data_IF_855733775973
#
_entry.id   IF_855733775973
#
_cell.length_a   1.000
_cell.length_b   1.000
_cell.length_c   1.000
_cell.angle_alpha   90.00
_cell.angle_beta   90.00
_cell.angle_gamma   90.00
#
_symmetry.space_group_name_H-M   'P 1'
#
loop_
_entity.id
_entity.type
_entity.pdbx_description
1 polymer ?
#
# COMPACT_ATOMS: atom_id res chain seq x y z
N UNK A 1 18.89 -1.39 6.03
CA UNK A 1 17.88 -2.07 5.80
C UNK A 1 17.39 -3.14 6.70
N UNK A 2 18.01 -3.64 7.35
CA UNK A 2 17.88 -4.59 8.56
C UNK A 2 17.18 -3.89 9.86
N UNK A 3 17.73 -2.95 10.29
CA UNK A 3 17.28 -1.80 11.20
C UNK A 3 15.97 -1.16 10.60
N UNK A 4 15.59 -0.59 9.55
CA UNK A 4 14.50 0.09 9.31
C UNK A 4 13.55 -1.24 8.74
N UNK A 5 13.42 -2.54 8.30
CA UNK A 5 12.33 -3.51 8.30
C UNK A 5 11.91 -3.70 9.54
N UNK A 6 12.89 -3.94 11.14
CA UNK A 6 12.13 -4.13 12.12
C UNK A 6 11.72 -3.27 12.81
N UNK A 7 12.03 -1.84 12.23
CA UNK A 7 11.22 -0.75 12.79
C UNK A 7 9.79 -1.03 12.34
N UNK A 8 9.29 -0.99 10.57
CA UNK A 8 8.88 -0.88 10.02
C UNK A 8 7.26 -2.16 10.69
N UNK A 9 8.00 -3.07 11.13
CA UNK A 9 7.42 -4.51 11.51
C UNK A 9 6.66 -4.44 13.36
N UNK A 10 7.54 -3.15 13.65
CA UNK A 10 7.18 -3.19 14.97
C UNK A 10 6.39 -2.28 14.78
N UNK A 11 6.61 -0.66 14.30
CA UNK A 11 5.47 -0.07 13.66
C UNK A 11 3.85 -0.39 13.34
N UNK A 12 4.09 -1.49 12.52
CA UNK A 12 2.54 -1.99 11.84
C UNK A 12 1.87 -2.75 13.08
N UNK A 13 2.88 -3.37 14.33
CA UNK A 13 2.32 -4.16 15.19
C UNK A 13 1.64 -3.47 16.04
N UNK A 14 2.74 -1.93 16.66
CA UNK A 14 2.47 -0.58 17.02
C UNK A 14 0.75 -0.38 16.71
N UNK A 15 0.86 0.02 15.42
CA UNK A 15 -0.62 0.06 15.28
C UNK A 15 -1.73 -0.47 14.99
N UNK A 16 -1.43 -1.80 14.81
CA UNK A 16 -2.28 -2.73 15.09
C UNK A 16 -3.03 -2.83 16.20
N UNK A 17 -2.33 -2.66 17.41
CA UNK A 17 -2.59 -3.02 19.16
C UNK A 17 -3.21 -1.42 19.25
N UNK A 18 -3.29 -0.36 18.77
CA UNK A 18 -3.55 1.00 19.13
C UNK A 18 -5.01 1.01 18.39
N UNK A 19 -5.09 0.36 16.93
CA UNK A 19 -6.68 0.53 16.56
C UNK A 19 -7.52 -0.74 17.66
N UNK A 20 -6.80 -2.00 18.01
CA UNK A 20 -7.73 -3.05 18.44
C UNK A 20 -8.14 -2.18 20.00
N UNK A 21 -7.23 -1.49 20.19
CA UNK A 21 -7.79 -0.66 21.65
C UNK A 21 -9.04 0.23 21.21
N UNK A 22 -8.58 0.89 20.27
CA UNK A 22 -9.97 1.80 19.31
C UNK A 22 -10.96 1.71 19.04
N UNK A 23 -11.32 -0.04 18.80
CA UNK A 23 -12.24 -0.50 18.45
C UNK A 23 -12.77 -0.50 19.60
N UNK A 24 -12.06 -1.75 20.93
CA UNK A 24 -12.41 -2.12 22.61
C UNK A 24 -13.38 -0.69 23.20
N UNK A 25 -12.58 0.58 22.54
CA UNK A 25 -13.14 2.05 23.36
C UNK A 25 -14.12 2.39 23.00
N UNK A 26 -14.74 2.47 21.39
CA UNK A 26 -15.15 2.38 20.63
C UNK A 26 -16.63 1.80 21.26
N UNK A 27 -16.57 0.39 21.33
CA UNK A 27 -17.59 -0.43 21.60
C UNK A 27 -18.20 -0.19 23.43
N UNK A 28 -16.71 -0.34 24.07
CA UNK A 28 -17.06 -0.05 25.59
C UNK A 28 -16.82 1.35 26.44
N UNK A 29 -16.55 2.53 25.69
CA UNK A 29 -16.12 3.50 25.90
C UNK A 29 -16.74 4.27 26.43
N UNK A 30 -17.19 5.31 27.14
CA UNK A 30 -18.85 6.37 27.66
C UNK A 30 -18.18 7.00 26.60
N UNK A 31 -19.81 7.24 25.78
CA UNK A 31 -20.06 8.26 24.64
C UNK A 31 -19.70 10.13 24.53
N UNK A 32 -19.08 10.53 25.86
CA UNK A 32 -18.88 11.93 25.73
C UNK A 32 -17.65 11.92 25.31
N UNK A 33 -16.48 11.56 24.83
CA UNK A 33 -15.25 11.68 25.01
C UNK A 33 -15.07 11.26 23.34
N UNK A 34 -15.33 11.81 22.26
CA UNK A 34 -15.12 11.42 20.91
C UNK A 34 -13.21 11.51 20.69
N UNK A 35 -12.56 10.18 20.88
CA UNK A 35 -10.75 10.29 21.13
C UNK A 35 -10.48 10.86 20.09
N UNK A 36 -9.38 11.76 20.40
CA UNK A 36 -8.73 12.21 18.77
C UNK A 36 -7.34 11.64 19.00
N UNK A 37 -7.18 11.60 19.89
CA UNK A 37 -5.17 10.66 20.09
C UNK A 37 -5.41 9.91 19.50
N UNK A 38 -6.19 8.71 18.82
CA UNK A 38 -5.72 7.42 18.89
C UNK A 38 -5.71 7.57 16.98
N UNK A 39 -6.82 8.69 16.27
CA UNK A 39 -6.57 8.79 15.15
C UNK A 39 -4.99 9.78 14.80
N UNK A 40 -4.52 10.40 16.04
CA UNK A 40 -3.28 11.30 16.05
C UNK A 40 -2.01 10.16 15.52
N UNK A 41 -2.32 9.28 16.30
CA UNK A 41 -1.39 7.63 16.57
C UNK A 41 -1.35 6.93 14.60
N UNK A 42 -2.90 6.70 14.56
CA UNK A 42 -2.97 6.06 13.21
C UNK A 42 -2.27 7.25 12.48
N UNK A 43 -2.81 7.96 11.71
CA UNK A 43 -1.98 8.71 11.09
C UNK A 43 -0.39 9.51 10.81
N UNK A 44 -0.08 9.15 12.58
CA UNK A 44 1.52 9.34 12.46
C UNK A 44 2.12 7.80 12.05
N UNK A 45 1.48 6.83 12.10
CA UNK A 45 1.82 5.65 11.96
C UNK A 45 2.06 5.38 9.67
N UNK A 46 0.86 6.47 9.71
CA UNK A 46 0.96 6.52 8.18
C UNK A 46 1.95 6.82 7.46
N UNK A 47 1.90 8.08 8.05
CA UNK A 47 3.73 9.20 8.02
C UNK A 47 4.73 8.71 7.54
N UNK A 48 5.29 8.21 8.90
CA UNK A 48 6.39 7.04 8.96
C UNK A 48 6.28 5.76 7.91
N UNK A 49 5.51 5.07 8.01
CA UNK A 49 5.64 4.93 6.49
C UNK A 49 5.63 4.96 5.43
N UNK A 50 4.81 6.25 5.06
CA UNK A 50 4.94 6.80 3.50
C UNK A 50 6.49 7.41 3.53
N UNK A 51 7.25 8.11 4.38
CA UNK A 51 8.41 8.82 4.80
C UNK A 51 9.42 7.41 4.53
N UNK A 52 9.26 6.10 4.81
CA UNK A 52 10.11 5.06 4.73
C UNK A 52 9.85 4.50 3.16
N UNK A 53 8.70 4.57 2.48
CA UNK A 53 8.83 4.19 1.32
C UNK A 53 9.76 5.53 0.55
N UNK A 54 9.02 6.66 0.95
CA UNK A 54 10.50 7.84 0.05
C UNK A 54 11.46 7.58 0.40
N UNK A 55 12.02 7.20 1.57
CA UNK A 55 13.60 6.77 1.52
C UNK A 55 13.81 5.86 0.33
N UNK A 56 13.31 4.49 0.03
CA UNK A 56 13.53 3.97 -1.19
C UNK A 56 13.48 4.45 -2.28
N UNK A 57 12.36 5.88 -2.89
CA UNK A 57 12.54 5.97 -4.12
C UNK A 57 13.70 7.32 -4.18
N UNK A 58 14.29 8.10 -3.62
CA UNK A 58 15.66 8.66 -3.70
C UNK A 58 16.55 7.81 -4.24
N UNK A 59 16.59 6.55 -4.61
CA UNK A 59 17.82 5.88 -5.06
C UNK A 59 16.87 5.28 -7.15
N UNK A 60 15.72 6.15 -6.71
CA UNK A 60 15.09 5.59 -8.45
C UNK A 60 15.36 6.35 -9.53
N UNK A 61 15.36 6.21 -10.69
CA UNK A 61 15.26 6.80 -11.95
C UNK A 61 13.87 8.20 -12.03
N UNK A 62 14.35 9.00 -12.40
CA UNK A 62 13.17 10.55 -12.45
C UNK A 62 11.92 9.73 -13.10
N UNK A 63 11.57 9.24 -13.80
CA UNK A 63 10.41 8.91 -14.47
C UNK A 63 9.51 8.20 -13.13
N UNK A 64 10.00 7.04 -12.46
CA UNK A 64 9.87 6.27 -11.43
C UNK A 64 9.17 6.64 -10.78
N UNK A 65 10.65 8.28 -10.12
CA UNK A 65 10.15 8.77 -8.80
C UNK A 65 8.95 10.25 -8.98
N UNK A 66 8.65 10.29 -10.22
CA UNK A 66 7.52 10.67 -11.04
C UNK A 66 6.36 10.22 -10.97
N UNK A 67 6.06 9.04 -11.29
CA UNK A 67 5.12 8.38 -11.14
C UNK A 67 4.69 8.08 -9.42
N UNK A 68 5.87 7.99 -8.64
CA UNK A 68 5.22 7.83 -7.35
C UNK A 68 4.66 9.07 -6.73
N UNK A 69 5.18 10.22 -7.18
CA UNK A 69 4.53 11.15 -6.57
C UNK A 69 3.44 11.99 -6.83
N UNK A 70 3.05 11.06 -8.32
CA UNK A 70 2.03 11.71 -8.95
C UNK A 70 0.90 11.05 -8.43
N UNK A 71 1.09 9.42 -8.20
CA UNK A 71 0.04 8.13 -7.70
C UNK A 71 -0.51 8.82 -6.25
N UNK A 72 0.43 8.82 -5.58
CA UNK A 72 0.54 9.49 -3.66
C UNK A 72 -0.37 10.79 -4.30
N UNK A 73 -0.02 12.35 -4.86
CA UNK A 73 -1.04 12.97 -4.86
C UNK A 73 -2.22 12.84 -5.31
N UNK A 74 -2.69 11.74 -6.22
CA UNK A 74 -3.85 11.37 -6.63
C UNK A 74 -4.85 10.93 -4.73
N UNK A 75 -3.65 9.63 -4.43
CA UNK A 75 -4.27 8.90 -3.81
C UNK A 75 -4.65 9.89 -2.29
N UNK A 76 -4.02 10.79 -2.40
CA UNK A 76 -3.75 12.09 -1.06
C UNK A 76 -5.68 12.77 -1.37
N UNK A 77 -5.16 13.31 -2.59
CA UNK A 77 -6.45 14.67 -2.98
C UNK A 77 -7.70 13.25 -3.01
N UNK A 78 -7.63 12.33 -3.70
CA UNK A 78 -9.06 11.75 -3.66
C UNK A 78 -9.03 11.24 -2.42
N UNK A 79 -8.60 11.09 -0.92
CA UNK A 79 -8.38 10.72 0.06
C UNK A 79 -9.48 11.49 1.25
N UNK A 80 -8.46 12.90 0.96
CA UNK A 80 -9.31 14.34 1.30
C UNK A 80 -10.65 14.53 0.66
N UNK A 81 -10.88 14.47 -0.57
CA UNK A 81 -12.47 14.74 -0.89
C UNK A 81 -13.12 13.52 -0.45
N UNK A 82 -12.93 12.35 -0.64
CA UNK A 82 -13.90 11.00 -0.45
C UNK A 82 -14.30 11.48 1.17
N UNK A 83 -13.38 11.93 2.00
CA UNK A 83 -13.32 12.35 3.47
C UNK A 83 -14.24 13.75 3.37
N UNK A 84 -13.94 14.81 3.03
CA UNK A 84 -14.77 15.58 3.23
C UNK A 84 -16.19 15.55 2.60
N UNK A 85 -16.86 14.88 1.70
CA UNK A 85 -18.05 14.33 0.92
C UNK A 85 -18.64 13.36 1.96
N UNK A 86 -18.31 12.76 2.78
CA UNK A 86 -18.49 12.07 3.31
C UNK A 86 -19.20 12.41 4.70
N UNK A 87 -18.00 13.73 5.37
CA UNK A 87 -18.24 14.31 6.48
C UNK A 87 -19.62 15.37 6.18
N UNK A 88 -19.76 15.65 5.25
CA UNK A 88 -20.79 16.43 4.98
C UNK A 88 -21.77 15.75 4.46
N UNK A 89 -22.18 14.26 4.44
CA UNK A 89 -22.96 13.72 3.24
C UNK A 89 -23.35 13.88 1.82
N UNK A 90 -22.92 14.70 1.43
CA UNK A 90 -22.91 14.75 -0.16
C UNK A 90 -22.22 13.46 -1.10
N UNK A 91 -21.80 12.33 -0.45
CA UNK A 91 -21.47 11.45 -1.26
C UNK A 91 -22.29 10.21 -0.67
N UNK A 92 -22.60 9.36 -1.55
CA UNK A 92 -23.17 7.94 -0.81
C UNK A 92 -21.99 7.18 -1.09
N UNK A 93 -22.14 6.07 0.26
CA UNK A 93 -21.15 5.13 0.10
C UNK A 93 -20.47 3.97 -1.22
N UNK A 94 -21.84 4.27 -2.36
CA UNK A 94 -21.68 3.61 -3.82
C UNK A 94 -20.65 4.56 -4.59
N UNK A 95 -21.44 5.58 -4.33
CA UNK A 95 -20.06 6.94 -5.29
C UNK A 95 -18.90 6.50 -4.79
N UNK A 96 -18.71 6.31 -3.83
CA UNK A 96 -16.95 6.41 -3.61
C UNK A 96 -16.57 5.24 -3.54
N UNK A 97 -17.31 3.95 -3.72
CA UNK A 97 -17.00 2.84 -3.77
C UNK A 97 -16.50 2.40 -5.43
N UNK A 98 -17.71 3.78 -5.98
CA UNK A 98 -17.05 3.38 -7.80
C UNK A 98 -15.93 4.35 -7.87
N UNK A 99 -15.94 5.50 -7.18
CA UNK A 99 -14.79 6.74 -7.26
C UNK A 99 -13.50 5.82 -6.77
N UNK A 100 -13.09 4.75 -5.85
CA UNK A 100 -11.94 4.12 -5.56
C UNK A 100 -11.86 3.67 -6.63
N UNK A 101 -12.66 2.04 -7.04
CA UNK A 101 -12.63 1.48 -8.44
C UNK A 101 -11.95 1.57 -9.62
N UNK A 102 -12.41 3.37 -9.62
CA UNK A 102 -11.81 3.71 -10.92
C UNK A 102 -10.65 4.40 -10.76
N UNK A 103 -9.90 4.95 -9.46
CA UNK A 103 -8.45 5.01 -9.14
C UNK A 103 -7.63 3.89 -8.88
N UNK A 104 -8.13 2.67 -8.77
CA UNK A 104 -7.45 1.52 -8.27
C UNK A 104 -7.19 1.12 -9.86
N UNK A 105 -8.21 1.19 -11.51
CA UNK A 105 -8.05 0.52 -12.21
C UNK A 105 -7.02 1.59 -12.81
N UNK A 106 -7.15 3.16 -12.67
CA UNK A 106 -6.09 3.99 -13.40
C UNK A 106 -4.90 3.64 -12.91
N UNK A 107 -4.53 3.51 -11.89
CA UNK A 107 -3.18 3.14 -11.09
C UNK A 107 -2.61 1.98 -11.41
N UNK A 108 -3.55 0.85 -11.98
CA UNK A 108 -2.61 -0.36 -12.60
C UNK A 108 -2.63 -0.12 -13.94
N UNK A 109 -3.22 0.81 -14.74
CA UNK A 109 -2.66 0.98 -16.18
C UNK A 109 -1.83 1.32 -16.13
N UNK A 110 -1.41 2.51 -15.31
CA UNK A 110 -0.50 3.35 -15.14
C UNK A 110 0.80 3.12 -14.99
N UNK A 111 0.43 1.78 -14.01
CA UNK A 111 1.69 1.06 -13.63
C UNK A 111 1.83 0.16 -14.66
N UNK A 112 1.32 -0.63 -15.58
CA UNK A 112 1.44 -1.18 -16.65
C UNK A 112 2.37 -0.33 -17.49
N UNK A 113 1.98 0.72 -17.96
CA UNK A 113 2.32 1.60 -18.89
C UNK A 113 4.15 1.91 -18.20
N UNK A 114 4.43 2.54 -17.00
CA UNK A 114 5.49 2.58 -16.76
C UNK A 114 6.49 1.39 -16.47
N UNK A 115 5.85 0.10 -16.25
CA UNK A 115 6.50 -1.24 -17.03
C UNK A 115 6.98 -1.35 -17.84
N UNK A 116 6.22 -1.39 -19.02
CA UNK A 116 6.08 -0.90 -20.42
C UNK A 116 7.23 -0.18 -20.98
N UNK A 117 7.35 0.96 -20.39
CA UNK A 117 8.25 1.76 -20.97
C UNK A 117 9.63 1.43 -20.58
N UNK A 118 9.95 1.36 -19.32
CA UNK A 118 11.32 1.08 -18.89
C UNK A 118 12.03 -0.25 -19.43
N UNK A 119 11.14 -1.18 -20.04
CA UNK A 119 11.38 -2.38 -20.34
C UNK A 119 11.76 -1.98 -21.95
N UNK A 120 11.20 -1.12 -22.32
CA UNK A 120 11.15 -0.92 -24.01
C UNK A 120 12.60 0.26 -23.82
N UNK A 121 12.90 1.08 -23.15
CA UNK A 121 14.15 1.59 -22.57
C UNK A 121 15.42 0.65 -22.84
N UNK A 122 15.51 -0.52 -21.70
CA UNK A 122 16.42 -1.27 -21.52
C UNK A 122 16.87 -2.08 -22.67
N UNK A 123 15.68 -2.53 -23.29
CA UNK A 123 15.90 -3.13 -24.43
C UNK A 123 16.68 -2.18 -25.66
N UNK A 124 16.19 -1.24 -25.84
CA UNK A 124 16.74 0.00 -26.84
C UNK A 124 18.13 -0.28 -26.66
N UNK A 125 18.66 0.04 -24.51
CA UNK A 125 20.03 0.34 -24.67
C UNK A 125 20.66 -1.30 -24.79
N UNK A 126 20.08 -2.07 -24.74
CA UNK A 126 20.64 -3.36 -25.08
C UNK A 126 21.02 -3.50 -26.26
N UNK A 127 20.21 -3.46 -27.30
CA UNK A 127 20.47 -3.63 -28.68
C UNK A 127 20.93 -2.52 -29.34
N UNK A 128 21.54 -1.00 -28.80
CA UNK A 128 22.23 -0.29 -28.95
C UNK A 128 23.86 -0.55 -29.23
N UNK A 129 24.12 -1.71 -28.03
CA UNK A 129 25.74 -2.22 -27.43
C UNK A 129 26.09 -1.16 -26.75
N UNK A 130 27.49 -1.15 -26.35
CA UNK A 130 28.67 -0.50 -26.11
C UNK A 130 29.32 0.86 -27.16
N UNK A 131 28.57 1.63 -27.47
CA UNK A 131 28.89 2.61 -28.13
C UNK A 131 29.87 3.43 -27.52
N UNK A 132 30.69 3.24 -27.46
CA UNK A 132 32.27 4.00 -26.66
C UNK A 132 31.89 5.19 -26.04
N UNK A 133 30.79 6.26 -26.19
CA UNK A 133 30.70 7.49 -25.92
C UNK A 133 29.66 8.00 -24.95
N UNK A 134 28.57 7.51 -25.04
CA UNK A 134 27.58 7.19 -24.38
C UNK A 134 26.33 6.77 -23.51
N UNK A 135 27.33 5.41 -23.56
CA UNK A 135 27.04 4.67 -22.63
C UNK A 135 26.92 4.83 -21.19
N UNK A 136 26.14 5.24 -20.35
CA UNK A 136 26.56 5.12 -18.91
C UNK A 136 25.81 3.79 -18.17
N UNK A 137 26.62 2.65 -17.64
CA UNK A 137 26.63 2.00 -16.94
C UNK A 137 25.41 1.65 -15.95
N UNK A 138 25.65 3.16 -15.49
CA UNK A 138 25.03 3.65 -14.26
C UNK A 138 23.33 3.84 -14.61
N UNK A 139 23.04 4.22 -15.89
CA UNK A 139 21.11 4.15 -16.59
C UNK A 139 20.82 3.04 -16.50
N UNK A 140 21.96 1.71 -17.28
CA UNK A 140 20.84 0.62 -17.46
C UNK A 140 21.14 -0.12 -16.33
N UNK A 141 21.98 0.03 -14.90
CA UNK A 141 21.48 -0.29 -13.68
C UNK A 141 20.15 0.24 -12.98
N UNK A 142 19.97 1.51 -13.18
CA UNK A 142 18.91 1.97 -12.80
C UNK A 142 17.60 1.69 -13.54
N UNK A 143 17.62 1.60 -14.72
CA UNK A 143 16.28 0.87 -15.05
C UNK A 143 16.04 -0.61 -14.48
N UNK A 144 17.16 -1.42 -14.46
CA UNK A 144 16.88 -2.77 -14.06
C UNK A 144 16.62 -2.81 -12.90
N UNK A 145 16.82 -1.76 -11.71
CA UNK A 145 16.38 -1.35 -10.40
C UNK A 145 15.03 -1.55 -10.61
N UNK A 146 14.84 -0.13 -10.96
CA UNK A 146 13.08 0.29 -11.55
C UNK A 146 12.35 -0.98 -11.87
N UNK A 147 12.71 -1.96 -12.69
CA UNK A 147 11.80 -2.87 -13.47
C UNK A 147 11.73 -3.61 -12.39
N UNK A 148 12.80 -4.20 -11.39
CA UNK A 148 12.71 -5.32 -10.58
C UNK A 148 11.88 -4.75 -9.21
N UNK A 149 11.86 -3.26 -9.04
CA UNK A 149 11.13 -2.60 -8.10
C UNK A 149 9.75 -2.98 -8.41
N UNK A 150 9.44 -2.93 -9.64
CA UNK A 150 7.92 -3.12 -10.38
C UNK A 150 7.34 -4.13 -10.35
N UNK A 151 8.39 -5.19 -10.12
CA UNK A 151 8.14 -6.73 -10.24
C UNK A 151 7.70 -7.19 -9.00
N UNK A 152 8.60 -6.33 -8.08
CA UNK A 152 8.50 -6.58 -6.48
C UNK A 152 6.89 -6.05 -6.12
N UNK A 153 6.40 -4.96 -6.21
CA UNK A 153 5.57 -4.67 -6.16
C UNK A 153 3.86 -5.78 -6.51
N UNK A 154 4.50 -5.61 -7.86
CA UNK A 154 3.84 -6.23 -8.71
C UNK A 154 2.95 -7.96 -8.06
N UNK A 155 3.93 -8.72 -7.23
CA UNK A 155 3.94 -9.58 -6.79
C UNK A 155 3.10 -9.38 -4.93
N UNK A 156 3.50 -8.17 -4.68
CA UNK A 156 2.83 -7.44 -3.51
C UNK A 156 1.37 -7.62 -3.55
N UNK A 157 0.86 -7.08 -4.95
CA UNK A 157 -0.49 -6.64 -5.16
C UNK A 157 -1.21 -7.93 -5.23
N UNK A 158 -0.98 -9.37 -5.77
CA UNK A 158 -1.62 -10.64 -5.58
C UNK A 158 -1.92 -10.58 -3.93
N UNK A 159 -1.32 -10.96 -2.69
CA UNK A 159 -1.77 -11.27 -1.67
C UNK A 159 -2.48 -10.18 -1.11
N UNK A 160 -1.76 -8.91 -1.52
CA UNK A 160 -3.01 -7.39 -1.56
C UNK A 160 -3.90 -7.78 -1.60
N UNK A 161 -4.47 -8.23 -2.96
CA UNK A 161 -5.62 -8.15 -3.70
C UNK A 161 -7.06 -9.37 -2.80
N UNK A 162 -6.07 -10.37 -2.28
CA UNK A 162 -7.17 -11.91 -1.68
C UNK A 162 -7.18 -10.89 -0.35
N UNK A 163 -6.75 -10.09 0.68
CA UNK A 163 -7.05 -9.66 1.91
C UNK A 163 -7.42 -8.29 1.75
N UNK A 164 -7.84 -8.02 0.80
CA UNK A 164 -8.75 -6.48 0.27
C UNK A 164 -10.15 -7.16 0.08
N UNK A 165 -9.99 -8.27 -1.09
CA UNK A 165 -11.12 -8.90 -1.17
C UNK A 165 -12.93 -9.04 -0.19
N UNK A 166 -12.32 -9.28 1.24
CA UNK A 166 -13.41 -9.27 2.40
C UNK A 166 -14.25 -7.88 2.43
N UNK A 167 -13.42 -6.97 2.74
CA UNK A 167 -14.31 -5.47 2.52
C UNK A 167 -15.05 -5.14 2.04
N UNK A 168 -14.30 -5.40 0.51
CA UNK A 168 -15.49 -4.68 -0.84
C UNK A 168 -16.33 -5.61 -0.51
N UNK A 169 -16.62 -6.85 -0.07
CA UNK A 169 -18.00 -7.55 -0.14
C UNK A 169 -18.50 -7.23 0.70
N UNK A 170 -18.08 -7.27 2.24
CA UNK A 170 -18.90 -6.71 3.35
C UNK A 170 -19.41 -5.27 3.26
N UNK A 171 -18.73 -4.64 2.50
CA UNK A 171 -19.14 -3.15 2.89
C UNK A 171 -20.94 -2.89 1.96
N UNK A 172 -20.93 -3.29 1.01
CA UNK A 172 -22.52 -3.22 -0.08
C UNK A 172 -23.02 -4.24 0.87
N UNK A 173 -22.37 -5.73 1.80
CA UNK A 173 -23.60 -6.17 2.35
C UNK A 173 -24.01 -5.23 3.51
N UNK A 174 -23.36 -4.53 3.83
CA UNK A 174 -23.36 -3.94 5.49
C UNK A 174 -24.46 -2.04 5.02
N UNK A 175 -24.58 -1.75 3.58
CA UNK A 175 -25.56 -0.70 3.19
C UNK A 175 -26.73 -1.44 2.67
N UNK A 176 -26.86 -2.94 2.44
CA UNK A 176 -27.95 -3.42 1.73
C UNK A 176 -29.07 -3.72 2.79
N UNK A 177 -28.12 -4.05 4.32
CA UNK A 177 -28.90 -4.93 4.99
C UNK A 177 -29.41 -4.02 5.91
N UNK A 178 -30.92 -3.53 6.08
CA UNK A 178 -31.25 -2.25 6.86
C UNK A 178 -32.01 -3.32 7.99
N UNK A 179 -32.07 -4.56 7.39
CA UNK A 179 -33.10 -5.25 9.01
C UNK A 179 -32.08 -5.98 10.01
N UNK A 180 -30.84 -6.63 9.90
CA UNK A 180 -30.28 -6.93 10.80
C UNK A 180 -28.91 -6.30 11.27
N UNK A 181 -29.19 -5.81 12.82
CA UNK A 181 -28.16 -4.48 13.14
C UNK A 181 -27.09 -5.64 13.73
N UNK A 182 -26.70 -6.84 14.09
CA UNK A 182 -25.45 -7.73 14.46
C UNK A 182 -24.85 -8.10 13.27
N UNK A 183 -25.17 -8.19 11.71
CA UNK A 183 -24.44 -8.26 10.49
C UNK A 183 -23.76 -7.37 10.45
N UNK A 184 -24.32 -5.95 10.91
CA UNK A 184 -24.02 -4.29 10.04
C UNK A 184 -22.62 -4.24 11.45
N UNK A 185 -23.17 -4.46 12.84
CA UNK A 185 -21.89 -3.92 13.13
C UNK A 185 -20.64 -5.29 12.99
N UNK A 186 -20.65 -6.33 12.42
CA UNK A 186 -19.90 -7.02 12.57
C UNK A 186 -19.03 -6.85 11.56
N UNK A 187 -19.70 -6.09 10.22
CA UNK A 187 -19.16 -6.11 8.67
C UNK A 187 -17.89 -4.57 9.10
N UNK A 188 -18.98 -3.60 10.44
CA UNK A 188 -17.91 -2.40 10.38
C UNK A 188 -16.83 -3.21 11.34
N UNK A 189 -16.72 -3.77 11.81
CA UNK A 189 -15.32 -4.65 12.78
C UNK A 189 -14.88 -5.33 12.02
N UNK A 190 -15.41 -5.96 10.98
CA UNK A 190 -14.47 -6.65 10.02
C UNK A 190 -13.30 -5.82 9.41
N UNK A 191 -13.95 -4.37 8.85
CA UNK A 191 -14.00 -3.96 8.21
C UNK A 191 -12.18 -3.03 8.62
N UNK A 192 -12.73 -2.37 10.22
CA UNK A 192 -11.92 -1.73 10.74
C UNK A 192 -10.67 -2.87 11.52
N UNK A 193 -10.70 -3.97 11.53
CA UNK A 193 -9.55 -5.25 11.69
C UNK A 193 -8.83 -5.20 10.09
N UNK A 194 -9.35 -5.51 9.26
CA UNK A 194 -9.00 -5.70 7.80
C UNK A 194 -7.72 -4.48 7.39
N UNK A 195 -7.87 -3.04 8.11
CA UNK A 195 -7.09 -2.24 7.56
C UNK A 195 -5.74 -2.68 8.10
N UNK A 196 -5.29 -3.15 9.20
CA UNK A 196 -4.06 -3.62 9.88
C UNK A 196 -3.35 -4.99 9.40
N UNK A 197 -4.50 -5.68 9.08
CA UNK A 197 -3.91 -6.58 8.44
C UNK A 197 -3.66 -6.73 7.20
N UNK A 198 -3.98 -6.00 6.09
CA UNK A 198 -3.52 -5.47 4.76
C UNK A 198 -2.13 -5.19 5.18
N UNK A 199 -1.81 -4.59 6.02
CA UNK A 199 -0.31 -3.76 6.56
C UNK A 199 0.61 -4.66 6.74
N UNK A 200 -0.29 -5.51 7.57
CA UNK A 200 0.59 -7.16 8.36
C UNK A 200 1.32 -7.64 6.98
N UNK A 201 0.10 -7.96 5.90
CA UNK A 201 0.48 -8.77 4.68
C UNK A 201 1.37 -8.23 3.71
N UNK A 202 1.22 -6.74 3.60
CA UNK A 202 2.53 -5.88 2.97
C UNK A 202 3.57 -5.79 3.34
N UNK A 203 3.59 -5.88 4.68
CA UNK A 203 4.82 -5.73 5.22
C UNK A 203 5.83 -7.15 5.71
N UNK A 204 5.15 -8.15 5.37
CA UNK A 204 4.96 -9.99 5.30
C UNK A 204 5.95 -10.03 4.11
N UNK A 205 4.74 -9.53 3.34
CA UNK A 205 4.95 -9.69 1.28
C UNK A 205 6.30 -9.36 0.55
N UNK A 206 6.75 -8.06 1.06
CA UNK A 206 7.99 -7.68 0.87
C UNK A 206 9.56 -8.12 1.05
N UNK A 207 9.58 -9.23 2.16
CA UNK A 207 10.89 -10.31 2.59
C UNK A 207 10.32 -11.29 0.78
N UNK A 208 9.62 -11.95 0.89
CA UNK A 208 8.89 -12.90 0.17
C UNK A 208 8.82 -12.74 -1.29
N UNK A 209 8.74 -11.08 -1.35
CA UNK A 209 8.91 -10.49 -3.05
C UNK A 209 10.10 -10.39 -4.01
N UNK A 210 11.11 -10.24 -2.59
CA UNK A 210 12.56 -9.72 -2.91
C UNK A 210 13.34 -10.36 -2.65
N UNK A 211 14.33 -11.70 -3.33
CA UNK A 211 14.99 -12.04 -2.24
C UNK A 211 15.98 -11.75 -2.06
N UNK A 212 16.31 -10.64 -2.17
CA UNK A 212 17.76 -9.82 -2.04
C UNK A 212 17.43 -9.51 -0.71
N UNK A 213 16.58 -9.15 -0.27
CA UNK A 213 16.12 -8.24 0.92
C UNK A 213 16.26 -9.84 2.33
N UNK A 214 15.62 -10.38 1.71
CA UNK A 214 15.32 -12.26 2.25
C UNK A 214 16.43 -12.42 2.59
N UNK A 215 18.25 -12.07 2.29
CA UNK A 215 19.57 -12.49 1.97
C UNK A 215 20.03 -11.88 3.45
N UNK A 216 19.41 -10.50 4.02
CA UNK A 216 19.64 -10.15 4.72
C UNK A 216 18.53 -10.12 6.04
N UNK A 217 18.14 -10.72 6.03
CA UNK A 217 17.14 -11.21 7.10
C UNK A 217 17.71 -12.09 8.42
N UNK A 218 17.87 -12.06 9.57
CA UNK A 218 17.99 -13.63 10.35
C UNK A 218 17.65 -14.26 9.89
N UNK A 219 17.99 -15.46 10.28
CA UNK A 219 18.21 -16.88 9.71
C UNK A 219 16.83 -17.31 9.85
N UNK A 220 15.97 -17.41 11.00
CA UNK A 220 14.00 -17.50 11.27
C UNK A 220 13.30 -16.79 10.54
N UNK A 221 13.64 -15.99 9.44
CA UNK A 221 12.96 -15.14 8.99
C UNK A 221 13.08 -14.55 7.28
N UNK A 222 13.87 -16.13 7.23
CA UNK A 222 14.51 -16.10 5.27
C UNK A 222 13.32 -16.81 5.09
N UNK A 223 11.75 -16.72 4.64
CA UNK A 223 11.34 -17.07 3.64
C UNK A 223 11.51 -16.43 2.18
N UNK A 224 11.42 -17.01 1.24
CA UNK A 224 10.85 -17.13 -0.17
C UNK A 224 9.95 -17.77 -0.65
N UNK A 225 8.63 -16.95 -1.54
CA UNK A 225 7.61 -17.81 -2.04
C UNK A 225 8.22 -18.54 -3.49
N UNK A 226 9.31 -17.37 -4.22
CA UNK A 226 9.97 -17.65 -5.14
C UNK A 226 11.26 -18.01 -5.31
N UNK A 227 11.48 -19.58 -5.59
CA UNK A 227 12.78 -19.83 -6.44
C UNK A 227 12.82 -19.01 -7.35
N UNK A 228 14.12 -18.64 -7.75
CA UNK A 228 14.88 -17.77 -8.91
C UNK A 228 15.02 -19.05 -10.15
#
# INVERSE_FOLDING_TARGET
LRLHLNFCISHAAISGLFRLYVIHHQYYGPNEKVATADMIACSLIREAFMAYFTSLYERGGRPTTIFFVVVEMIHLSSTYSASFLVVYGYSSDIANLVHDGMYMLAGLVFCLFVYRSDNRELEKILKRGTSHNSYSITRSYQLRENINLIKMFSRITVPLWAVSWPPFLLYPAFALITRYDHLRYYSIAFYDVNIPIIVVVVIVSVPLCQPQIAKHMPVGLRFSFFEE
#
